data_IF_279034886806
#
_entry.id   IF_279034886806
#
_cell.length_a   1.000
_cell.length_b   1.000
_cell.length_c   1.000
_cell.angle_alpha   90.00
_cell.angle_beta   90.00
_cell.angle_gamma   90.00
#
_symmetry.space_group_name_H-M   'P 1'
#
loop_
_entity.id
_entity.type
_entity.pdbx_description
1 polymer ?
#
# COMPACT_ATOMS: atom_id res chain seq x y z
N UNK A 1 -20.20 -8.40 -69.30
CA UNK A 1 -20.97 -7.89 -67.96
C UNK A 1 -21.55 -8.38 -67.07
N UNK A 2 -21.95 -9.51 -66.86
CA UNK A 2 -22.28 -10.20 -65.80
C UNK A 2 -20.89 -11.01 -65.09
N UNK A 3 -19.87 -11.55 -65.90
CA UNK A 3 -18.41 -11.56 -65.24
C UNK A 3 -17.77 -10.69 -64.18
N UNK A 4 -18.31 -9.64 -64.76
CA UNK A 4 -17.46 -8.36 -64.64
C UNK A 4 -17.34 -8.37 -63.21
N UNK A 5 -19.22 -8.01 -63.21
CA UNK A 5 -19.89 -7.66 -62.10
C UNK A 5 -19.64 -9.34 -60.63
N UNK A 6 -19.93 -10.14 -60.92
CA UNK A 6 -19.30 -11.22 -59.77
C UNK A 6 -17.67 -10.96 -59.34
N UNK A 7 -17.28 -10.49 -60.21
CA UNK A 7 -15.58 -10.34 -59.79
C UNK A 7 -15.38 -9.16 -59.07
N UNK A 8 -15.75 -8.08 -59.10
CA UNK A 8 -16.32 -6.57 -58.74
C UNK A 8 -16.58 -7.32 -57.09
N UNK A 9 -17.51 -7.72 -56.74
CA UNK A 9 -18.65 -8.70 -55.94
C UNK A 9 -17.82 -9.02 -54.91
N UNK A 10 -16.95 -9.98 -55.18
CA UNK A 10 -15.70 -11.32 -54.98
C UNK A 10 -14.95 -9.87 -54.32
N UNK A 11 -14.56 -8.90 -54.77
CA UNK A 11 -13.53 -7.58 -55.03
C UNK A 11 -13.85 -6.83 -53.45
N UNK A 12 -15.06 -6.92 -53.21
CA UNK A 12 -16.11 -6.48 -52.38
C UNK A 12 -16.35 -6.89 -50.96
N UNK A 13 -17.14 -8.47 -51.09
CA UNK A 13 -16.63 -9.09 -50.20
C UNK A 13 -15.35 -9.38 -49.47
N UNK A 14 -14.06 -10.01 -50.67
CA UNK A 14 -12.96 -9.80 -49.98
C UNK A 14 -12.21 -8.96 -48.78
N UNK A 15 -12.95 -7.53 -49.47
CA UNK A 15 -12.29 -6.25 -48.55
C UNK A 15 -13.26 -5.75 -47.52
N UNK A 16 -14.37 -6.20 -47.25
CA UNK A 16 -15.36 -6.45 -46.49
C UNK A 16 -14.56 -7.38 -45.31
N UNK A 17 -14.62 -8.65 -45.79
CA UNK A 17 -13.75 -9.65 -44.59
C UNK A 17 -12.59 -9.03 -43.97
N UNK A 18 -12.05 -8.82 -45.00
CA UNK A 18 -10.13 -8.07 -44.07
C UNK A 18 -10.43 -7.29 -43.63
N UNK A 19 -11.28 -6.39 -43.67
CA UNK A 19 -11.57 -4.83 -42.66
C UNK A 19 -11.86 -5.76 -41.18
N UNK A 20 -13.10 -6.88 -40.77
CA UNK A 20 -13.09 -7.54 -40.19
C UNK A 20 -12.30 -8.16 -39.26
N UNK A 21 -11.59 -8.83 -40.58
CA UNK A 21 -10.48 -9.95 -39.92
C UNK A 21 -9.50 -8.76 -38.57
N UNK A 22 -8.52 -8.09 -39.10
CA UNK A 22 -7.93 -7.21 -38.49
C UNK A 22 -8.54 -6.11 -37.25
N UNK A 23 -9.78 -5.73 -37.22
CA UNK A 23 -10.82 -5.77 -35.94
C UNK A 23 -10.59 -7.03 -34.73
N UNK A 24 -11.07 -7.93 -35.35
CA UNK A 24 -11.23 -9.17 -34.75
C UNK A 24 -9.83 -9.44 -33.76
N UNK A 25 -8.77 -9.29 -34.68
CA UNK A 25 -7.84 -9.78 -34.06
C UNK A 25 -7.44 -8.79 -32.62
N UNK A 26 -7.52 -7.39 -33.24
CA UNK A 26 -6.95 -6.35 -32.21
C UNK A 26 -7.60 -6.55 -30.78
N UNK A 27 -9.12 -7.06 -31.37
CA UNK A 27 -9.77 -6.83 -30.15
C UNK A 27 -9.81 -8.35 -29.21
N UNK A 28 -9.35 -9.48 -29.78
CA UNK A 28 -8.88 -10.41 -29.35
C UNK A 28 -7.56 -10.59 -28.58
N UNK A 29 -6.79 -9.33 -28.59
CA UNK A 29 -5.59 -8.79 -28.39
C UNK A 29 -6.07 -8.06 -27.09
N UNK A 30 -6.89 -7.47 -27.21
CA UNK A 30 -7.07 -6.43 -26.38
C UNK A 30 -8.08 -7.05 -25.28
N UNK A 31 -9.11 -8.10 -25.61
CA UNK A 31 -8.92 -9.00 -24.65
C UNK A 31 -8.16 -9.97 -23.65
N UNK A 32 -6.87 -10.04 -23.96
CA UNK A 32 -6.11 -10.79 -23.13
C UNK A 32 -5.99 -10.04 -21.98
N UNK A 33 -6.03 -11.48 -21.23
CA UNK A 33 -5.83 -11.42 -19.51
C UNK A 33 -4.41 -11.65 -19.47
N UNK A 34 -4.31 -10.73 -18.17
CA UNK A 34 -2.89 -10.70 -17.18
C UNK A 34 -3.47 -11.40 -15.90
N UNK A 35 -2.94 -12.60 -15.29
CA UNK A 35 -2.52 -13.17 -13.64
C UNK A 35 -1.46 -11.90 -12.70
N UNK A 36 -2.01 -11.38 -11.45
CA UNK A 36 -0.78 -11.13 -10.79
C UNK A 36 -0.83 -11.81 -9.49
N UNK A 37 -0.10 -11.87 -9.20
CA UNK A 37 0.19 -13.11 -7.81
C UNK A 37 -0.28 -11.85 -6.62
N UNK A 38 -0.98 -11.32 -6.17
CA UNK A 38 -1.01 -10.50 -4.62
C UNK A 38 -0.81 -11.02 -3.50
N UNK A 39 0.53 -10.52 -2.68
CA UNK A 39 0.65 -11.19 -1.25
C UNK A 39 0.72 -10.22 0.01
N UNK A 40 1.38 -10.89 1.01
CA UNK A 40 1.58 -9.55 1.87
C UNK A 40 0.89 -9.77 3.04
N UNK A 41 1.09 -9.48 4.39
CA UNK A 41 0.29 -9.35 5.70
C UNK A 41 -0.88 -8.14 5.76
N UNK A 42 -0.74 -7.45 4.49
CA UNK A 42 -2.25 -6.54 4.77
C UNK A 42 -3.51 -7.48 3.88
N UNK A 43 -3.17 -8.11 2.69
CA UNK A 43 -4.56 -9.28 2.39
C UNK A 43 -3.68 -10.46 2.53
N UNK A 44 -5.27 -11.29 1.70
CA UNK A 44 -4.89 -12.81 2.04
C UNK A 44 -4.36 -13.31 0.14
N UNK A 45 -2.91 -13.90 0.38
CA UNK A 45 -2.49 -14.68 -0.93
C UNK A 45 -3.21 -14.80 -1.74
N UNK A 46 -3.61 -14.00 -2.94
CA UNK A 46 -4.59 -14.60 -4.27
C UNK A 46 -3.81 -13.97 -5.35
N UNK A 47 -3.80 -14.78 -6.31
CA UNK A 47 -4.12 -14.69 -7.91
C UNK A 47 -5.17 -13.92 -8.43
N UNK A 48 -5.15 -12.61 -8.98
CA UNK A 48 -5.95 -11.84 -9.27
C UNK A 48 -6.32 -12.10 -11.34
N UNK A 49 -7.30 -11.79 -11.92
CA UNK A 49 -7.27 -11.72 -13.46
C UNK A 49 -7.57 -10.55 -13.55
N UNK A 50 -6.44 -10.10 -14.70
CA UNK A 50 -6.72 -8.25 -15.09
C UNK A 50 -7.01 -8.47 -16.78
N UNK A 51 -7.69 -7.37 -16.97
CA UNK A 51 -7.47 -6.78 -18.47
C UNK A 51 -5.80 -6.80 -18.77
N UNK A 52 -5.08 -7.24 -19.99
CA UNK A 52 -4.13 -6.42 -20.55
C UNK A 52 -3.75 -4.93 -20.28
N UNK A 53 -3.12 -4.17 -19.70
CA UNK A 53 -2.96 -3.00 -19.78
C UNK A 53 -3.28 -2.02 -17.60
N UNK A 54 -3.51 -2.88 -17.47
CA UNK A 54 -4.38 -2.66 -16.24
C UNK A 54 -3.48 -2.27 -15.25
N UNK A 55 -3.50 -1.08 -14.52
CA UNK A 55 -2.28 -0.26 -13.67
C UNK A 55 -2.62 -1.40 -12.22
N UNK A 56 -1.68 -0.74 -11.45
CA UNK A 56 -2.04 -0.95 -10.32
C UNK A 56 -3.23 -0.47 -9.15
N UNK A 57 -3.14 0.68 -9.41
CA UNK A 57 -4.92 1.36 -9.16
C UNK A 57 -5.99 0.23 -9.64
N UNK A 58 -6.07 -0.40 -10.65
CA UNK A 58 -7.34 -0.72 -11.12
C UNK A 58 -7.14 -2.66 -10.24
N UNK A 59 -5.65 -2.95 -10.00
CA UNK A 59 -5.64 -3.58 -9.54
C UNK A 59 -5.98 -3.89 -7.72
N UNK A 60 -6.15 -2.80 -7.49
CA UNK A 60 -6.30 -2.33 -5.98
C UNK A 60 -8.15 -2.10 -5.80
N UNK A 61 -8.26 -1.83 -6.97
CA UNK A 61 -10.25 -1.09 -6.97
C UNK A 61 -10.66 -2.83 -6.96
N UNK A 62 -10.36 -3.76 -7.09
CA UNK A 62 -11.11 -5.11 -7.24
C UNK A 62 -10.15 -5.97 -6.26
N UNK A 63 -9.12 -5.94 -5.49
CA UNK A 63 -8.81 -6.18 -3.97
C UNK A 63 -9.48 -5.55 -2.81
N UNK A 64 -9.93 -7.34 -2.07
CA UNK A 64 -10.65 -6.46 -0.77
C UNK A 64 -9.40 -6.05 -0.05
N UNK A 65 -9.00 -4.72 0.43
CA UNK A 65 -8.08 -4.26 1.55
C UNK A 65 -8.75 -3.51 2.46
N UNK A 66 -7.71 -3.47 3.71
CA UNK A 66 -8.07 -2.70 4.62
C UNK A 66 -7.42 -1.46 4.25
N UNK A 67 -8.06 -0.63 5.26
CA UNK A 67 -7.51 1.13 5.04
C UNK A 67 -6.15 0.82 5.98
N UNK A 68 -5.63 -0.27 6.44
CA UNK A 68 -3.84 -0.50 7.15
C UNK A 68 -3.00 -0.71 6.06
N UNK A 69 -3.46 -0.80 4.46
CA UNK A 69 -2.32 -0.94 3.79
C UNK A 69 -1.66 -0.16 3.45
N UNK A 70 0.05 -0.30 3.86
CA UNK A 70 0.89 0.63 3.00
C UNK A 70 1.01 0.87 1.50
N UNK A 71 0.54 1.74 0.87
CA UNK A 71 0.59 1.84 -0.25
C UNK A 71 1.63 3.26 -0.73
N UNK A 72 2.58 3.81 -0.07
CA UNK A 72 3.62 4.45 -0.09
C UNK A 72 4.73 3.79 -0.85
N UNK A 73 4.89 2.39 -0.90
CA UNK A 73 6.12 2.16 -1.61
C UNK A 73 5.50 1.43 -2.99
N UNK A 74 4.48 1.63 -3.44
CA UNK A 74 3.36 1.58 -4.53
C UNK A 74 3.40 2.35 -5.44
N UNK A 75 3.95 2.11 -7.02
CA UNK A 75 3.41 3.51 -8.07
C UNK A 75 2.08 2.80 -8.56
N UNK A 76 1.20 3.54 -8.43
CA UNK A 76 -0.08 3.40 -8.52
C UNK A 76 -0.77 3.49 -9.87
N UNK A 77 0.43 4.13 -10.96
CA UNK A 77 0.28 4.23 -12.36
C UNK A 77 1.13 3.22 -13.65
N UNK A 78 1.79 2.60 -12.70
CA UNK A 78 2.44 1.07 -13.31
C UNK A 78 1.31 0.07 -13.96
N UNK A 79 1.41 0.15 -15.32
CA UNK A 79 1.24 -0.64 -15.90
C UNK A 79 1.66 -2.55 -15.82
N UNK A 80 1.13 -3.03 -15.12
CA UNK A 80 0.48 -4.46 -15.17
C UNK A 80 1.39 -5.19 -15.82
N UNK A 81 1.84 -6.66 -15.67
CA UNK A 81 2.27 -7.31 -16.44
C UNK A 81 1.83 -8.77 -16.13
N UNK A 82 1.80 -9.86 -17.41
CA UNK A 82 1.47 -11.41 -16.76
C UNK A 82 2.43 -11.60 -15.70
N UNK A 83 1.86 -12.34 -14.68
CA UNK A 83 2.90 -12.95 -13.31
C UNK A 83 3.71 -11.85 -12.75
N UNK A 84 2.79 -10.93 -12.74
CA UNK A 84 3.69 -9.63 -12.35
C UNK A 84 3.11 -10.21 -10.27
N UNK A 85 4.09 -9.74 -8.94
CA UNK A 85 4.05 -10.02 -8.00
C UNK A 85 3.62 -8.86 -7.16
N UNK A 86 2.69 -8.11 -6.88
CA UNK A 86 2.19 -7.06 -6.20
C UNK A 86 2.43 -7.97 -4.61
N UNK A 87 3.00 -7.01 -3.57
CA UNK A 87 3.22 -6.97 -2.43
C UNK A 87 2.50 -5.71 -1.71
N UNK A 88 1.41 -5.64 -0.77
CA UNK A 88 0.95 -5.51 0.22
C UNK A 88 0.98 -5.78 1.73
N UNK A 89 1.76 -5.15 1.73
CA UNK A 89 2.34 -4.88 3.93
C UNK A 89 1.35 -3.93 4.37
N UNK A 90 0.59 -3.60 5.26
CA UNK A 90 0.29 -2.98 6.19
C UNK A 90 1.48 -1.91 6.51
N UNK A 91 0.67 -0.59 6.48
CA UNK A 91 1.28 0.60 7.25
C UNK A 91 2.00 -0.21 8.67
N UNK A 92 3.12 0.15 8.53
CA UNK A 92 3.98 0.10 10.30
C UNK A 92 3.42 1.06 10.94
N UNK A 93 2.69 0.69 11.89
CA UNK A 93 2.32 0.79 12.58
C UNK A 93 3.37 1.59 13.59
N UNK A 94 3.73 2.72 14.13
CA UNK A 94 4.41 2.98 14.85
C UNK A 94 4.25 2.58 16.44
N UNK A 95 4.79 1.15 16.87
CA UNK A 95 4.30 0.59 18.01
C UNK A 95 5.20 1.39 18.82
N UNK A 96 3.64 2.24 19.52
CA UNK A 96 3.49 3.18 20.70
C UNK A 96 3.92 2.51 21.92
N UNK A 97 5.25 3.41 22.25
CA UNK A 97 5.87 2.53 23.86
C UNK A 97 5.00 3.01 25.16
N UNK A 98 4.14 2.39 25.88
CA UNK A 98 3.81 2.84 27.27
C UNK A 98 5.11 3.64 28.69
N UNK A 99 4.72 5.17 28.68
CA UNK A 99 5.51 5.37 29.29
C UNK A 99 5.22 4.85 30.76
N UNK A 100 4.09 4.66 31.08
CA UNK A 100 3.51 4.12 32.51
C UNK A 100 4.07 2.42 32.69
N UNK A 101 4.42 1.49 31.89
CA UNK A 101 4.49 0.47 31.72
C UNK A 101 5.73 0.02 30.95
N UNK A 102 6.54 0.44 30.37
CA UNK A 102 7.83 0.31 29.47
C UNK A 102 8.95 0.44 30.41
N UNK A 103 9.56 -0.86 30.66
CA UNK A 103 10.93 -1.20 31.11
C UNK A 103 12.03 -0.07 30.60
N UNK A 104 13.39 0.20 30.78
CA UNK A 104 14.63 0.93 30.72
C UNK A 104 15.10 0.42 28.86
N UNK A 105 15.19 -0.20 28.88
CA UNK A 105 15.13 -1.00 27.66
C UNK A 105 14.38 -0.29 26.38
N UNK A 106 13.04 -0.58 26.57
CA UNK A 106 11.39 -0.02 25.62
C UNK A 106 11.88 1.74 25.60
N UNK A 107 11.91 1.79 27.14
CA UNK A 107 11.70 3.35 26.64
C UNK A 107 13.04 4.26 26.14
N UNK A 108 14.10 3.30 26.41
CA UNK A 108 15.29 4.24 25.08
C UNK A 108 15.23 3.74 23.59
N UNK A 109 14.30 3.25 23.21
CA UNK A 109 14.07 3.01 21.84
C UNK A 109 12.83 4.20 21.14
N UNK A 110 12.50 5.17 22.56
CA UNK A 110 11.71 6.28 21.93
C UNK A 110 12.63 7.18 21.67
N UNK A 111 12.38 8.19 19.89
CA UNK A 111 13.31 9.07 19.97
C UNK A 111 13.52 10.21 20.84
N UNK A 112 15.20 10.42 20.99
CA UNK A 112 15.35 11.60 22.06
C UNK A 112 15.19 11.02 23.36
N UNK A 113 14.93 9.66 23.83
CA UNK A 113 15.17 9.07 25.18
C UNK A 113 16.41 8.48 24.90
N UNK A 114 17.18 9.00 26.08
CA UNK A 114 18.26 8.17 26.35
C UNK A 114 18.54 7.39 27.65
N UNK A 115 18.96 6.58 27.96
CA UNK A 115 19.44 6.18 29.29
C UNK A 115 18.71 7.25 30.57
N UNK A 116 19.50 8.45 30.44
CA UNK A 116 19.28 8.94 31.58
C UNK A 116 18.07 9.72 31.83
N UNK A 117 17.11 10.19 30.41
CA UNK A 117 15.75 10.61 30.74
C UNK A 117 15.08 9.22 30.84
N UNK A 118 15.23 8.12 30.35
CA UNK A 118 14.59 7.01 30.98
C UNK A 118 14.51 6.94 32.36
N UNK A 119 15.47 6.78 32.97
CA UNK A 119 15.59 6.68 34.38
C UNK A 119 14.74 8.20 34.93
N UNK A 120 14.66 8.99 34.60
CA UNK A 120 13.71 10.27 34.99
C UNK A 120 12.02 9.66 34.81
N UNK A 121 11.55 9.05 33.40
CA UNK A 121 10.49 8.97 33.43
C UNK A 121 10.01 7.93 34.52
N UNK A 122 11.01 6.53 34.66
CA UNK A 122 10.34 5.69 35.37
C UNK A 122 10.53 6.11 36.87
N UNK A 123 11.32 7.09 37.40
CA UNK A 123 11.53 7.93 38.39
C UNK A 123 10.38 8.60 38.88
N UNK A 124 9.77 9.20 37.77
CA UNK A 124 8.72 10.09 38.01
C UNK A 124 7.23 9.42 38.23
N UNK A 125 6.99 8.09 37.54
CA UNK A 125 5.64 7.50 37.93
C UNK A 125 6.09 6.84 39.06
N UNK A 126 7.04 6.55 39.93
CA UNK A 126 7.81 5.74 41.13
C UNK A 126 7.01 6.79 42.20
N UNK A 127 7.35 8.02 41.86
CA UNK A 127 7.16 9.38 42.70
C UNK A 127 5.94 10.17 42.66
N UNK A 128 5.24 10.50 41.77
CA UNK A 128 4.43 10.76 41.24
C UNK A 128 3.22 10.12 41.04
N UNK A 129 3.26 9.18 40.74
CA UNK A 129 2.26 7.85 40.32
C UNK A 129 2.13 8.11 38.34
N UNK A 130 1.00 7.18 38.13
CA UNK A 130 1.15 7.10 36.56
C UNK A 130 0.72 8.35 35.66
N UNK A 131 1.71 8.37 34.92
CA UNK A 131 1.19 9.61 34.11
C UNK A 131 -0.24 9.27 33.25
N UNK A 132 -1.20 10.64 33.90
CA UNK A 132 -2.71 11.01 33.09
C UNK A 132 -2.58 11.26 31.51
N UNK A 133 -2.01 12.12 31.22
CA UNK A 133 -1.85 12.51 29.49
C UNK A 133 -0.54 12.09 29.17
N UNK A 134 -0.03 11.99 27.96
CA UNK A 134 1.23 12.36 27.41
C UNK A 134 2.01 13.16 27.58
N UNK A 135 1.04 14.82 27.34
CA UNK A 135 1.42 15.69 28.39
C UNK A 135 2.88 15.53 29.29
N UNK A 136 2.03 15.21 30.41
CA UNK A 136 2.99 15.57 31.42
C UNK A 136 4.32 14.84 31.61
N UNK A 137 4.45 13.77 30.19
CA UNK A 137 6.36 13.54 29.87
C UNK A 137 6.89 14.63 30.01
N UNK A 138 6.21 15.74 29.79
CA UNK A 138 7.40 17.37 29.58
C UNK A 138 7.78 18.06 31.38
N UNK A 139 6.98 17.50 32.18
CA UNK A 139 7.74 17.66 33.32
C UNK A 139 9.36 16.96 33.76
N UNK A 140 9.21 15.85 32.96
CA UNK A 140 10.30 15.60 32.96
C UNK A 140 11.93 16.24 32.54
N UNK A 141 12.96 16.77 33.40
CA UNK A 141 14.10 17.36 32.85
C UNK A 141 14.36 16.81 31.79
N UNK A 142 14.80 18.17 30.67
CA UNK A 142 15.60 17.36 29.32
C UNK A 142 14.68 17.21 28.23
N UNK A 143 12.85 17.00 28.39
CA UNK A 143 12.01 16.61 27.71
C UNK A 143 11.11 17.78 27.81
N UNK A 144 11.57 19.18 26.65
CA UNK A 144 10.53 20.39 26.40
C UNK A 144 9.59 20.36 24.94
N UNK A 145 8.50 20.97 25.21
CA UNK A 145 7.83 21.03 23.98
C UNK A 145 8.32 20.80 22.22
N UNK A 146 9.42 21.38 22.58
CA UNK A 146 10.30 20.64 20.55
C UNK A 146 10.63 19.31 21.13
N UNK A 147 10.78 18.70 21.91
CA UNK A 147 10.81 17.03 21.80
C UNK A 147 9.83 16.36 21.99
N UNK A 148 9.32 16.66 23.22
CA UNK A 148 7.21 16.43 23.30
C UNK A 148 6.52 16.31 21.70
N UNK A 149 6.71 17.46 21.07
CA UNK A 149 6.09 17.24 19.51
C UNK A 149 6.69 16.17 18.62
N UNK A 150 7.67 15.71 18.99
CA UNK A 150 8.70 14.89 17.70
C UNK A 150 8.05 13.65 18.30
N UNK A 151 7.99 13.28 20.00
CA UNK A 151 8.12 11.76 20.20
C UNK A 151 7.03 11.41 20.63
N UNK A 152 5.38 12.37 20.71
CA UNK A 152 3.91 12.13 20.69
C UNK A 152 3.17 11.13 20.28
N UNK A 153 4.12 10.89 18.81
CA UNK A 153 3.77 9.88 17.68
C UNK A 153 4.23 8.58 18.49
N UNK A 154 5.24 8.43 19.17
CA UNK A 154 5.87 7.46 19.65
C UNK A 154 5.94 6.79 20.95
N UNK A 155 5.06 7.64 21.67
CA UNK A 155 4.42 7.13 23.54
C UNK A 155 2.63 6.94 23.19
N UNK A 156 2.34 6.20 24.09
CA UNK A 156 0.78 6.20 24.46
C UNK A 156 1.24 5.86 26.27
N UNK A 157 0.20 6.30 27.16
CA UNK A 157 0.17 5.65 28.94
C UNK A 157 0.21 4.17 28.72
#
# INVERSE_FOLDING_TARGET
>A
MKILYNLFLFLLIGLLIFSNSSQLDFLNMVNQTIKINVKGNAVKDKVYTLKRGSTVEDLLGIIEHNDDVDLSCLNLTMVLKNNDVIVLNKKKELEKISINSADLNQLMEIPYVGEKTALLIIEYRNTHGSFKTIEEIMEIKGIGLKKFEKMKEYIRL
#
